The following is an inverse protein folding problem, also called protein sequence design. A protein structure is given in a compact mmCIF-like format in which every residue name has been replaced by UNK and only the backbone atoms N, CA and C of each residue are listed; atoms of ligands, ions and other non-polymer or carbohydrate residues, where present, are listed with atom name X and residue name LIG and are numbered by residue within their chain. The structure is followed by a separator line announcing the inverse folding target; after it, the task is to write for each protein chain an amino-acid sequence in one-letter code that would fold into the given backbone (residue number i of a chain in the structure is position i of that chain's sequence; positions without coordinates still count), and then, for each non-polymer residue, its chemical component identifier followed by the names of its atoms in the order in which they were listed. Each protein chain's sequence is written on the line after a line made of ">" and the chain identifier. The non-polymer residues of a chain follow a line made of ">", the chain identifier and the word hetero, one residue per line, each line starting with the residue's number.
data_IF_700354636624
#
_entry.id   IF_700354636624
#
_cell.length_a   1.000
_cell.length_b   1.000
_cell.length_c   1.000
_cell.angle_alpha   90.00
_cell.angle_beta   90.00
_cell.angle_gamma   90.00
#
_symmetry.space_group_name_H-M   'P 1'
#
loop_
_entity.id
_entity.type
_entity.pdbx_description
1 polymer ?
#
# COMPACT_ATOMS: atom_id res chain seq x y z
N UNK A 1 3.96 -8.56 -10.28
CA UNK A 1 3.94 -7.63 -9.14
C UNK A 1 2.11 -7.69 -9.09
N UNK A 2 1.55 -8.32 -8.43
CA UNK A 2 0.03 -8.37 -8.52
C UNK A 2 -0.31 -7.44 -7.69
N UNK A 3 -0.73 -6.41 -7.46
CA UNK A 3 -1.59 -5.18 -6.50
C UNK A 3 -2.79 -4.81 -6.84
N UNK A 4 -3.38 -4.43 -5.54
CA UNK A 4 -4.82 -4.38 -5.36
C UNK A 4 -4.55 -3.13 -4.82
N UNK A 5 -5.99 -1.84 -5.16
CA UNK A 5 -6.23 -0.56 -5.29
C UNK A 5 -7.48 -1.04 -4.42
N UNK A 6 -7.26 -0.32 -3.26
CA UNK A 6 -8.80 0.17 -2.10
C UNK A 6 -9.38 0.72 -3.02
N UNK A 7 -10.64 0.78 -3.44
CA UNK A 7 -11.66 1.88 -4.16
C UNK A 7 -12.66 2.19 -2.75
N UNK A 8 -13.57 3.21 -2.95
CA UNK A 8 -14.48 3.98 -2.34
C UNK A 8 -13.55 5.56 -2.37
N UNK A 9 -13.50 5.78 -0.85
CA UNK A 9 -12.96 6.89 -0.76
C UNK A 9 -11.86 7.60 -1.34
N UNK A 10 -10.95 6.72 -1.72
CA UNK A 10 -9.65 6.83 -2.42
C UNK A 10 -9.93 7.02 -3.94
N UNK A 11 -11.13 6.81 -4.50
CA UNK A 11 -11.30 6.79 -6.02
C UNK A 11 -10.29 7.87 -6.42
N UNK A 12 -10.65 9.57 -5.95
CA UNK A 12 -10.09 10.76 -5.61
C UNK A 12 -8.54 10.64 -5.99
N UNK A 13 -7.84 9.59 -5.31
CA UNK A 13 -6.42 9.15 -5.10
C UNK A 13 -5.94 8.09 -6.20
N UNK A 14 -6.54 7.80 -6.48
CA UNK A 14 -6.39 6.80 -7.71
C UNK A 14 -4.79 6.68 -8.23
N UNK A 15 -4.88 8.33 -9.09
CA UNK A 15 -3.34 8.43 -10.08
C UNK A 15 -2.56 8.30 -8.94
N UNK A 16 -2.46 8.53 -7.70
CA UNK A 16 -1.61 8.69 -6.62
C UNK A 16 -1.19 7.04 -5.97
N UNK A 17 -2.05 6.17 -6.23
CA UNK A 17 -1.66 5.09 -5.53
C UNK A 17 -1.40 4.31 -7.06
N UNK A 18 -1.61 4.91 -8.29
CA UNK A 18 -1.35 4.11 -9.38
C UNK A 18 0.55 4.33 -9.45
N UNK A 19 0.65 5.69 -9.07
CA UNK A 19 2.16 6.58 -9.40
C UNK A 19 3.41 5.72 -8.35
N UNK A 20 2.50 5.43 -7.06
CA UNK A 20 3.33 4.49 -5.75
C UNK A 20 3.51 3.16 -6.02
N UNK A 21 2.25 2.82 -7.12
CA UNK A 21 2.77 1.33 -7.41
C UNK A 21 3.89 1.22 -8.49
N UNK A 22 3.68 2.13 -9.60
CA UNK A 22 5.05 1.94 -10.97
C UNK A 22 5.94 2.32 -10.20
N UNK A 23 6.52 2.93 -9.35
CA UNK A 23 7.18 3.25 -8.30
C UNK A 23 8.34 2.22 -7.82
N UNK A 24 7.36 1.34 -6.94
CA UNK A 24 7.91 -0.15 -6.54
C UNK A 24 8.57 -0.80 -7.69
N UNK A 25 7.29 -0.88 -8.72
CA UNK A 25 7.42 -1.97 -9.75
C UNK A 25 8.33 -1.69 -10.72
N UNK A 26 9.24 -0.47 -10.78
CA UNK A 26 10.17 0.16 -11.39
C UNK A 26 11.27 -0.26 -10.63
N UNK A 27 11.00 -0.20 -9.73
CA UNK A 27 12.29 -0.86 -8.64
C UNK A 27 12.80 -1.67 -8.45
N UNK A 28 11.99 -2.47 -8.82
CA UNK A 28 11.84 -3.94 -8.90
C UNK A 28 12.15 -4.91 -10.30
N UNK A 29 12.04 -3.72 -11.05
CA UNK A 29 12.24 -4.33 -12.62
C UNK A 29 10.71 -5.52 -13.06
N UNK A 30 9.86 -5.16 -12.79
CA UNK A 30 8.71 -5.97 -12.50
C UNK A 30 7.63 -4.75 -13.05
N UNK A 31 6.57 -6.08 -14.46
CA UNK A 31 5.41 -5.23 -14.61
C UNK A 31 4.25 -5.07 -13.04
N UNK A 32 2.79 -4.42 -13.72
CA UNK A 32 1.98 -4.18 -12.87
C UNK A 32 0.76 -5.50 -13.42
N UNK A 33 0.31 -6.46 -12.76
CA UNK A 33 -1.33 -7.07 -12.83
C UNK A 33 -1.67 -6.08 -11.59
N UNK A 34 -2.56 -5.67 -11.71
CA UNK A 34 -3.24 -4.78 -11.16
C UNK A 34 -4.63 -4.71 -10.74
N UNK A 35 -5.55 -4.35 -9.63
CA UNK A 35 -6.65 -4.97 -9.86
C UNK A 35 -7.48 -3.54 -8.43
N UNK A 36 -8.99 -3.51 -8.88
CA UNK A 36 -9.93 -2.36 -7.75
C UNK A 36 -10.57 -3.01 -6.89
N UNK A 37 -10.46 -2.89 -5.49
CA UNK A 37 -11.69 -4.28 -4.98
C UNK A 37 -12.05 -3.42 -3.74
N UNK A 38 -12.54 -4.04 -2.70
CA UNK A 38 -12.80 -3.41 -1.26
C UNK A 38 -11.74 -4.00 -0.20
N UNK A 39 -11.68 -3.28 0.40
CA UNK A 39 -10.58 -2.99 1.14
C UNK A 39 -10.41 -4.59 1.62
N UNK A 40 -11.69 -5.03 2.74
CA UNK A 40 -11.88 -6.55 3.38
C UNK A 40 -11.39 -7.37 2.39
N UNK A 41 -11.77 -7.50 0.98
CA UNK A 41 -11.25 -8.27 0.20
C UNK A 41 -10.16 -8.55 -0.60
N UNK A 42 -9.04 -7.40 -1.08
CA UNK A 42 -8.13 -7.10 -0.95
C UNK A 42 -6.85 -7.84 -0.22
N UNK A 43 -7.30 -7.47 1.07
CA UNK A 43 -6.65 -7.35 2.16
C UNK A 43 -6.80 -8.75 2.43
N UNK A 44 -7.50 -9.58 2.60
CA UNK A 44 -7.89 -11.00 3.16
C UNK A 44 -7.07 -11.60 1.69
N UNK A 45 -7.07 -11.28 0.76
CA UNK A 45 -5.98 -12.15 -0.53
C UNK A 45 -4.90 -11.59 -0.25
N UNK A 46 -4.61 -10.79 0.20
CA UNK A 46 -3.21 -10.33 0.64
C UNK A 46 -2.41 -11.28 1.59
N UNK A 47 -3.59 -11.52 2.71
CA UNK A 47 -3.36 -12.56 3.81
C UNK A 47 -3.19 -13.85 2.94
N UNK A 48 -3.66 -14.39 1.94
CA UNK A 48 -3.78 -15.72 1.47
C UNK A 48 -2.77 -15.82 0.26
N UNK A 49 -1.60 -14.81 0.60
CA UNK A 49 -0.40 -14.38 -0.63
C UNK A 49 -1.24 -14.34 -1.96
N UNK A 50 -2.28 -14.29 -2.46
CA UNK A 50 -3.05 -14.05 -4.02
C UNK A 50 -2.00 -12.30 -4.50
N UNK A 51 -2.01 -11.56 -3.47
CA UNK A 51 -1.78 -10.30 -3.87
C UNK A 51 -0.19 -9.77 -3.49
N UNK A 52 0.83 -9.27 -3.76
CA UNK A 52 1.94 -8.82 -3.39
C UNK A 52 2.23 -7.19 -2.35
N UNK A 53 1.03 -6.38 -3.23
CA UNK A 53 0.83 -5.21 -2.58
C UNK A 53 -0.29 -5.05 -2.43
N UNK A 54 -1.32 -4.48 -1.56
CA UNK A 54 -2.59 -3.44 -1.19
C UNK A 54 -1.89 -2.14 -0.94
N UNK A 55 -2.88 -1.33 -2.16
CA UNK A 55 -2.46 0.11 -1.47
C UNK A 55 -3.78 0.57 -1.16
N UNK A 56 -3.91 1.42 -0.58
CA UNK A 56 -5.07 2.35 -0.21
C UNK A 56 -4.82 3.85 0.69
N UNK A 57 -6.45 4.08 1.27
CA UNK A 57 -6.32 5.09 2.15
C UNK A 57 -6.66 4.35 3.36
N UNK A 58 -5.82 4.09 4.35
CA UNK A 58 -5.95 3.11 5.39
C UNK A 58 -5.97 4.31 6.85
N UNK A 59 -6.87 3.99 8.06
CA UNK A 59 -6.75 4.84 9.36
C UNK A 59 -5.17 4.04 9.69
N UNK A 60 -4.80 5.45 10.63
CA UNK A 60 -3.61 4.89 11.42
C UNK A 60 -3.72 3.44 12.64
N UNK A 61 -4.87 3.56 12.87
CA UNK A 61 -5.27 2.56 13.89
C UNK A 61 -6.23 1.46 13.05
N UNK A 62 -5.49 1.17 11.83
CA UNK A 62 -6.51 0.04 11.61
C UNK A 62 -6.63 -1.23 12.25
N UNK A 63 -7.82 -2.91 12.22
CA UNK A 63 -8.14 -3.51 12.65
C UNK A 63 -6.95 -4.60 12.33
N UNK A 64 -6.72 -4.42 10.77
CA UNK A 64 -5.65 -5.20 10.33
C UNK A 64 -4.14 -5.33 10.37
N UNK A 65 -3.91 -4.10 11.16
CA UNK A 65 -2.44 -4.09 11.72
C UNK A 65 -1.67 -5.49 12.17
N UNK A 66 -2.64 -6.25 12.92
CA UNK A 66 -2.07 -7.67 13.59
C UNK A 66 -1.87 -8.81 11.98
N UNK A 67 -2.48 -8.67 11.24
CA UNK A 67 -2.93 -9.52 10.07
C UNK A 67 -2.00 -9.33 9.00
N UNK A 68 -1.59 -8.14 8.57
CA UNK A 68 -0.74 -7.42 7.49
C UNK A 68 0.16 -6.52 7.75
N UNK A 69 1.09 -6.42 7.15
CA UNK A 69 2.33 -5.15 7.52
C UNK A 69 1.98 -4.29 6.56
N UNK A 70 1.55 -2.96 7.52
CA UNK A 70 1.84 -1.48 7.05
C UNK A 70 2.40 -0.85 6.10
N UNK A 71 2.90 -0.08 5.05
CA UNK A 71 4.28 0.62 5.03
C UNK A 71 3.72 2.29 5.88
N UNK A 72 5.04 2.63 5.72
CA UNK A 72 5.07 4.31 6.47
C UNK A 72 4.07 4.75 5.06
N UNK A 73 3.28 5.97 5.63
CA UNK A 73 2.34 6.97 4.47
C UNK A 73 3.13 7.26 3.98
N UNK A 74 2.92 7.59 2.03
CA UNK A 74 3.32 7.78 1.28
C UNK A 74 3.32 9.48 1.18
N UNK A 75 1.92 9.95 1.80
CA UNK A 75 1.64 11.29 1.67
C UNK A 75 2.46 11.65 3.48
N UNK A 76 2.19 13.38 3.24
CA UNK A 76 2.88 13.30 4.89
C UNK A 76 1.39 14.11 5.12
N UNK A 77 0.96 13.88 6.29
CA UNK A 77 -0.21 14.34 6.88
C UNK A 77 0.43 15.27 7.70
N UNK A 78 -0.47 16.64 7.78
CA UNK A 78 -0.57 17.78 8.90
C UNK A 78 -0.18 16.87 10.16
N UNK A 79 1.20 17.48 10.86
CA UNK A 79 1.48 16.90 12.21
C UNK A 79 0.29 17.45 13.15
N UNK A 80 -0.51 16.46 13.82
CA UNK A 80 -1.11 16.56 15.03
C UNK A 80 -2.61 16.13 14.85
N UNK A 81 -2.75 15.49 13.14
CA UNK A 81 -3.77 15.63 12.64
C UNK A 81 -4.36 13.76 12.99
N UNK A 82 -5.26 13.35 13.03
CA UNK A 82 -5.10 11.84 12.81
C UNK A 82 -6.39 11.59 11.64
N UNK A 83 -5.64 11.38 10.46
CA UNK A 83 -6.48 11.30 9.34
C UNK A 83 -6.33 9.93 8.53
N UNK A 84 -6.59 9.27 8.16
CA UNK A 84 -6.53 8.49 6.92
C UNK A 84 -5.03 8.66 5.87
N UNK A 85 -4.34 7.68 5.81
CA UNK A 85 -2.87 7.99 4.91
C UNK A 85 -3.21 6.96 4.24
N UNK A 86 -2.38 7.25 2.84
CA UNK A 86 -2.12 6.53 1.64
C UNK A 86 -1.00 5.80 1.78
N UNK A 87 -0.96 4.33 2.00
CA UNK A 87 -0.02 3.93 2.28
C UNK A 87 0.23 1.96 1.35
N UNK A 88 0.87 1.17 1.68
CA UNK A 88 0.58 0.05 1.13
C UNK A 88 0.95 -0.72 2.64
N UNK A 89 0.01 -1.72 2.46
CA UNK A 89 -0.12 -2.94 2.73
C UNK A 89 0.96 -4.59 2.34
N UNK A 90 1.56 -5.08 3.04
CA UNK A 90 2.38 -6.25 2.32
C UNK A 90 1.72 -8.10 3.52
N UNK A 91 2.05 -8.84 2.66
CA UNK A 91 1.98 -9.87 3.49
C UNK A 91 2.97 -9.80 5.26
N UNK A 92 1.99 -10.25 5.93
CA UNK A 92 3.03 -9.90 7.58
C UNK A 92 4.12 -11.55 7.49
N UNK A 93 5.15 -10.59 7.96
CA UNK A 93 6.65 -12.01 7.43
C UNK A 93 7.26 -11.27 6.17
N UNK A 94 6.33 -10.57 5.36
CA UNK A 94 7.09 -10.76 3.89
C UNK A 94 8.08 -9.03 4.54
N UNK A 95 9.06 -9.45 5.55
CA UNK A 95 10.42 -8.05 5.75
C UNK A 95 11.20 -7.70 4.59
N UNK A 96 11.48 -8.47 4.12
CA UNK A 96 12.50 -7.88 2.73
C UNK A 96 11.81 -7.30 1.72
N UNK A 97 9.99 -7.90 1.38
CA UNK A 97 9.83 -6.52 0.72
C UNK A 97 9.16 -5.44 1.45
N UNK A 98 8.92 -5.55 2.21
CA UNK A 98 8.51 -4.18 3.34
C UNK A 98 9.32 -3.16 3.22
N UNK A 99 10.91 -3.80 4.04
CA UNK A 99 12.05 -3.04 3.79
C UNK A 99 12.57 -2.16 2.31
N UNK A 100 12.02 -2.79 1.05
CA UNK A 100 12.36 -2.30 -0.19
C UNK A 100 11.24 -1.42 -0.38
N UNK A 101 9.75 -1.52 -0.26
CA UNK A 101 8.73 -0.58 -0.76
C UNK A 101 8.88 0.68 0.42
N UNK A 102 9.53 0.41 1.57
CA UNK A 102 10.11 1.52 2.71
C UNK A 102 10.77 2.59 1.76
N UNK A 103 12.37 2.11 1.29
CA UNK A 103 13.33 3.11 0.36
C UNK A 103 12.96 3.34 -0.78
N UNK A 104 11.37 2.68 -1.36
CA UNK A 104 10.82 3.53 -2.48
C UNK A 104 9.82 4.75 -2.18
N UNK A 105 9.50 4.88 -1.10
CA UNK A 105 8.69 5.87 0.08
C UNK A 105 10.09 6.75 0.39
N UNK A 106 10.68 6.34 0.84
CA UNK A 106 12.13 7.27 1.03
C UNK A 106 12.80 8.51 0.34
N UNK A 107 12.91 7.28 -0.89
CA UNK A 107 13.30 8.40 -2.27
C UNK A 107 12.43 9.25 -2.33
N UNK A 108 11.42 9.08 -2.67
CA UNK A 108 10.17 9.90 -3.13
C UNK A 108 9.98 10.92 -2.02
N UNK A 109 10.28 11.08 -0.63
CA UNK A 109 9.91 12.13 0.39
C UNK A 109 11.52 12.96 0.40
N UNK A 110 12.56 13.11 -0.23
CA UNK A 110 13.59 13.39 0.21
C UNK A 110 13.85 14.30 -1.34
#
# INVERSE_FOLDING_TARGET
>A
MKVGYVSGEADSRQAEMERFAARVAEAHGVGIDGRTGAEGALLRALEEAELDLVIGVFPQKSPWKKRVAFTSSVDRPEPGKTVPVLRGAVHNGENRWLLSIERVIERDSS
#
